data_IF_513546646871
#
_entry.id   IF_513546646871
#
_cell.length_a   1.000
_cell.length_b   1.000
_cell.length_c   1.000
_cell.angle_alpha   90.00
_cell.angle_beta   90.00
_cell.angle_gamma   90.00
#
_symmetry.space_group_name_H-M   'P 1'
#
loop_
_entity.id
_entity.type
_entity.pdbx_description
1 polymer ?
#
# COMPACT_ATOMS: atom_id res chain seq x y z
N UNK A 1 2.98 34.89 -28.05
CA UNK A 1 2.26 33.98 -26.61
C UNK A 1 3.62 32.97 -27.82
N UNK A 2 4.30 33.01 -27.12
CA UNK A 2 5.44 31.95 -27.48
C UNK A 2 5.59 30.51 -27.52
N UNK A 3 5.83 30.43 -28.61
CA UNK A 3 6.00 28.54 -29.22
C UNK A 3 6.49 27.76 -28.38
N UNK A 4 7.28 28.15 -27.72
CA UNK A 4 8.09 27.15 -26.74
C UNK A 4 7.45 26.59 -25.86
N UNK A 5 6.29 27.64 -25.22
CA UNK A 5 5.44 27.05 -24.22
C UNK A 5 4.04 25.99 -24.55
N UNK A 6 3.69 25.90 -25.78
CA UNK A 6 2.92 25.37 -26.20
C UNK A 6 3.60 23.99 -26.59
N UNK A 7 4.57 23.48 -27.03
CA UNK A 7 5.68 22.58 -27.03
C UNK A 7 5.78 22.06 -25.69
N UNK A 8 6.02 22.50 -24.52
CA UNK A 8 6.05 22.22 -23.20
C UNK A 8 4.88 21.78 -22.42
N UNK A 9 4.01 22.81 -22.77
CA UNK A 9 2.58 21.64 -22.78
C UNK A 9 1.88 20.14 -23.02
N UNK A 10 2.54 20.47 -24.36
CA UNK A 10 2.04 19.25 -25.65
C UNK A 10 2.75 18.23 -24.72
N UNK A 11 4.20 18.18 -24.61
CA UNK A 11 4.81 17.23 -24.02
C UNK A 11 4.33 17.10 -22.34
N UNK A 12 4.18 18.09 -21.45
CA UNK A 12 3.51 17.30 -20.10
C UNK A 12 1.97 16.98 -20.32
N UNK A 13 1.27 16.53 -21.37
CA UNK A 13 0.28 15.90 -21.46
C UNK A 13 0.52 14.53 -22.13
N UNK A 14 1.69 14.27 -23.10
CA UNK A 14 1.64 13.10 -23.40
C UNK A 14 2.59 12.39 -22.35
N UNK A 15 3.39 12.72 -21.44
CA UNK A 15 4.08 12.12 -19.95
C UNK A 15 3.07 11.73 -19.15
N UNK A 16 1.93 12.60 -18.95
CA UNK A 16 1.02 12.31 -18.00
C UNK A 16 0.07 11.17 -18.64
N UNK A 17 -0.67 11.53 -19.77
CA UNK A 17 -0.83 10.16 -20.29
C UNK A 17 -0.17 9.09 -20.46
N UNK A 18 1.05 8.96 -20.77
CA UNK A 18 2.40 7.35 -20.83
C UNK A 18 2.00 7.14 -19.42
N UNK A 19 2.55 8.19 -17.83
CA UNK A 19 1.86 7.31 -16.53
C UNK A 19 0.64 7.15 -16.61
N UNK A 20 0.06 7.29 -16.62
CA UNK A 20 -1.72 7.10 -16.08
C UNK A 20 -2.15 5.83 -16.98
N UNK A 21 -2.16 5.89 -17.94
CA UNK A 21 -2.89 4.63 -19.46
C UNK A 21 -1.76 4.08 -19.53
N UNK A 22 -0.49 4.01 -19.80
CA UNK A 22 0.67 3.44 -20.14
C UNK A 22 1.40 2.72 -19.11
N UNK A 23 1.42 3.22 -17.67
CA UNK A 23 2.24 2.73 -16.47
C UNK A 23 1.14 2.29 -15.59
N UNK A 24 0.72 3.49 -14.88
CA UNK A 24 -0.46 2.72 -13.97
C UNK A 24 -1.60 2.26 -14.31
N UNK A 25 -2.39 1.95 -15.92
CA UNK A 25 -3.21 1.09 -15.68
C UNK A 25 -2.28 -0.20 -16.69
N UNK A 26 -1.62 -0.49 -17.15
CA UNK A 26 -1.30 -1.45 -18.15
C UNK A 26 -0.05 -2.35 -17.08
N UNK A 27 0.62 -1.58 -16.23
CA UNK A 27 1.68 -2.55 -15.52
C UNK A 27 1.27 -2.95 -13.85
N UNK A 28 1.72 -4.10 -13.68
CA UNK A 28 1.34 -4.64 -12.33
C UNK A 28 1.46 -3.45 -11.20
N UNK A 29 0.78 -3.36 -10.20
CA UNK A 29 0.91 -2.14 -8.81
C UNK A 29 2.18 -3.69 -7.99
N UNK A 30 3.17 -2.96 -7.40
CA UNK A 30 3.99 -3.61 -6.37
C UNK A 30 3.48 -3.44 -5.05
N UNK A 31 2.49 -3.91 -4.82
CA UNK A 31 2.00 -3.88 -3.56
C UNK A 31 3.20 -4.40 -2.53
N UNK A 32 4.13 -5.68 -2.31
CA UNK A 32 5.26 -5.60 -1.24
C UNK A 32 5.89 -4.51 -1.14
N UNK A 33 6.49 -3.75 -2.09
CA UNK A 33 7.17 -2.61 -2.68
C UNK A 33 6.63 -1.21 -1.70
N UNK A 34 5.43 -1.18 -1.94
CA UNK A 34 4.77 0.00 -1.30
C UNK A 34 4.86 -0.07 0.39
N UNK A 35 4.24 -1.30 0.60
CA UNK A 35 4.02 -1.67 2.04
C UNK A 35 5.72 -2.02 2.61
N UNK A 36 6.36 -2.01 2.00
CA UNK A 36 8.19 -1.70 2.55
C UNK A 36 8.12 0.42 2.94
N UNK A 37 7.79 0.77 1.71
CA UNK A 37 7.97 1.99 2.02
C UNK A 37 7.02 2.60 2.99
N UNK A 38 6.02 2.40 3.09
CA UNK A 38 5.33 2.76 4.22
C UNK A 38 5.80 2.35 5.82
N UNK A 39 5.90 1.06 6.04
CA UNK A 39 6.76 0.71 7.27
C UNK A 39 7.99 1.51 7.28
N UNK A 40 8.60 1.46 6.57
CA UNK A 40 10.34 2.02 6.93
C UNK A 40 10.87 3.35 6.76
N UNK A 41 9.79 3.97 6.35
CA UNK A 41 9.52 5.63 5.95
C UNK A 41 8.71 6.45 6.84
N UNK A 42 7.53 5.71 7.07
CA UNK A 42 6.66 6.52 8.13
C UNK A 42 6.51 6.24 9.43
N UNK A 43 7.22 4.22 9.87
CA UNK A 43 6.84 3.87 10.69
C UNK A 43 5.11 3.74 11.59
N UNK A 44 4.61 3.04 11.07
CA UNK A 44 3.15 3.51 11.46
C UNK A 44 3.35 2.96 12.75
N UNK A 45 2.18 3.11 13.75
CA UNK A 45 1.72 2.26 15.00
C UNK A 45 0.52 1.22 14.59
N UNK A 46 0.08 2.02 13.76
CA UNK A 46 -1.61 0.95 13.44
C UNK A 46 -1.14 1.06 11.41
N UNK A 47 -1.46 -0.27 11.02
CA UNK A 47 -2.03 0.06 9.18
C UNK A 47 -3.26 -0.44 8.86
N UNK A 48 -3.76 0.49 8.49
CA UNK A 48 -5.53 0.21 8.20
C UNK A 48 -5.46 -0.23 6.40
N UNK A 49 -6.20 -1.85 6.21
CA UNK A 49 -6.54 -2.02 4.79
C UNK A 49 -7.65 -2.15 4.44
N UNK A 50 -8.00 -1.54 3.37
CA UNK A 50 -9.77 -1.77 2.43
C UNK A 50 -9.63 -2.48 1.54
N UNK A 51 -11.12 -3.38 1.77
CA UNK A 51 -11.26 -3.76 0.35
C UNK A 51 -11.74 -5.40 0.88
N UNK A 52 -12.93 -6.09 0.25
CA UNK A 52 -13.02 -7.64 -0.11
C UNK A 52 -11.87 -8.45 -0.65
N UNK A 53 -10.84 -7.47 -1.08
CA UNK A 53 -9.32 -8.53 -1.31
C UNK A 53 -8.69 -9.18 -0.12
N UNK A 54 -9.38 -8.96 0.95
CA UNK A 54 -8.38 -9.18 2.39
C UNK A 54 -7.31 -10.56 1.85
N UNK A 55 -7.90 -11.48 1.53
CA UNK A 55 -6.97 -13.00 1.14
C UNK A 55 -5.60 -12.56 0.89
N UNK A 56 -5.69 -11.90 -0.68
CA UNK A 56 -4.30 -11.72 -1.37
C UNK A 56 -3.27 -10.92 -1.03
N UNK A 57 -3.80 -10.01 -0.38
CA UNK A 57 -2.64 -8.47 -0.06
C UNK A 57 -2.09 -9.27 1.82
N UNK A 58 -3.17 -9.79 2.38
CA UNK A 58 -2.53 -10.56 3.97
C UNK A 58 -1.74 -11.42 3.47
N UNK A 59 -1.46 -12.09 2.49
CA UNK A 59 -0.37 -13.47 2.82
C UNK A 59 0.50 -12.37 2.43
N UNK A 60 0.65 -11.26 1.52
CA UNK A 60 1.99 -10.79 1.06
C UNK A 60 2.60 -10.29 2.62
N UNK A 61 1.54 -9.24 3.34
CA UNK A 61 2.39 -8.72 4.31
C UNK A 61 2.33 -10.01 5.18
N UNK A 62 1.45 -11.27 5.32
CA UNK A 62 1.96 -12.28 6.53
C UNK A 62 3.55 -12.90 6.33
N UNK A 63 4.27 -12.38 4.85
CA UNK A 63 5.76 -12.57 4.53
C UNK A 63 6.20 -11.28 4.70
N UNK A 64 6.08 -10.28 4.27
CA UNK A 64 6.55 -8.91 4.42
C UNK A 64 7.03 -8.68 5.69
N UNK A 65 6.11 -8.46 6.76
CA UNK A 65 6.29 -7.78 8.10
C UNK A 65 7.63 -8.90 9.21
N UNK A 66 7.43 -10.07 8.83
CA UNK A 66 8.80 -10.84 9.94
C UNK A 66 9.68 -10.09 9.24
N UNK A 67 10.10 -10.22 8.14
CA UNK A 67 11.38 -9.34 7.77
C UNK A 67 11.39 -8.22 8.19
N UNK A 68 10.56 -7.31 8.02
CA UNK A 68 11.10 -6.31 8.94
C UNK A 68 10.93 -5.98 10.38
N UNK A 69 10.58 -7.10 10.55
CA UNK A 69 10.62 -7.25 12.85
C UNK A 69 9.77 -6.02 13.20
N UNK A 70 8.77 -5.48 12.32
CA UNK A 70 8.06 -4.01 12.82
C UNK A 70 7.07 -4.73 13.70
N UNK A 71 7.05 -3.88 14.67
CA UNK A 71 6.07 -4.14 15.96
C UNK A 71 6.31 -5.37 16.69
N UNK A 72 7.77 -5.71 16.48
CA UNK A 72 8.13 -7.34 17.38
C UNK A 72 7.87 -8.34 16.49
N UNK A 73 6.95 -7.94 15.12
CA UNK A 73 6.56 -9.63 14.58
C UNK A 73 7.78 -9.82 14.02
N UNK A 74 8.25 -10.88 14.15
CA UNK A 74 9.21 -11.92 13.78
C UNK A 74 8.85 -13.24 13.03
N UNK A 75 7.63 -13.43 13.43
CA UNK A 75 7.38 -14.54 12.72
C UNK A 75 5.42 -14.15 12.35
N UNK A 76 5.27 -15.31 11.88
CA UNK A 76 3.87 -15.58 11.10
C UNK A 76 2.84 -15.75 11.99
N UNK A 77 3.34 -16.42 13.11
CA UNK A 77 2.20 -16.91 14.58
C UNK A 77 2.36 -15.35 15.21
N UNK A 78 3.27 -14.84 15.78
CA UNK A 78 3.42 -13.16 16.27
C UNK A 78 2.31 -12.40 15.27
N UNK A 79 2.29 -12.55 14.05
CA UNK A 79 1.71 -11.49 13.33
C UNK A 79 -0.17 -12.22 12.79
N UNK A 80 -0.55 -13.54 13.23
CA UNK A 80 -1.67 -14.02 13.37
C UNK A 80 -1.86 -13.52 14.76
N UNK A 81 -1.48 -13.70 16.06
CA UNK A 81 -1.83 -13.00 17.35
C UNK A 81 -1.97 -12.07 17.62
N UNK A 82 -0.60 -10.90 16.85
CA UNK A 82 -1.35 -9.29 16.88
C UNK A 82 -2.15 -9.04 16.43
N UNK A 83 -2.62 -9.29 14.93
CA UNK A 83 -4.30 -9.29 14.69
C UNK A 83 -4.93 -9.32 15.96
N UNK A 84 -5.18 -10.02 16.87
CA UNK A 84 -6.05 -10.08 17.54
C UNK A 84 -6.07 -8.87 18.54
N UNK A 85 -4.85 -8.48 18.58
CA UNK A 85 -4.80 -7.02 19.66
C UNK A 85 -4.14 -6.03 19.09
N UNK A 86 -5.21 -5.35 17.91
CA UNK A 86 -5.01 -3.80 17.72
C UNK A 86 -4.31 -3.21 17.38
N UNK A 87 -3.22 -4.03 16.23
CA UNK A 87 -2.65 -3.23 15.19
C UNK A 87 -2.81 -3.00 13.86
N UNK A 88 -4.08 -3.90 13.38
CA UNK A 88 -4.66 -3.86 11.85
C UNK A 88 -5.85 -3.38 12.33
N UNK A 89 -6.46 -2.32 11.01
CA UNK A 89 -7.60 -2.01 11.15
C UNK A 89 -8.69 -2.65 9.46
N UNK A 90 -9.58 -3.32 9.33
CA UNK A 90 -10.19 -3.77 8.63
C UNK A 90 -11.76 -2.86 8.53
N UNK A 91 -11.65 -2.20 7.44
CA UNK A 91 -13.25 -1.48 7.00
C UNK A 91 -13.62 -2.29 5.51
N UNK A 92 -14.90 -3.48 6.14
CA UNK A 92 -15.27 -4.01 5.27
C UNK A 92 -16.35 -4.80 6.05
N UNK A 93 -17.78 -4.29 6.34
CA UNK A 93 -19.00 -4.68 6.84
C UNK A 93 -18.64 -4.91 8.31
N UNK A 94 -19.49 -4.27 9.37
CA UNK A 94 -19.87 -4.13 10.61
C UNK A 94 -18.67 -3.76 11.49
N UNK A 95 -18.40 -2.47 11.85
CA UNK A 95 -17.88 -2.24 13.47
C UNK A 95 -17.92 -3.11 14.66
N UNK A 96 -17.67 -4.03 15.23
CA UNK A 96 -17.83 -4.20 16.45
C UNK A 96 -16.12 -4.84 17.05
N UNK A 97 -15.51 -3.28 17.45
CA UNK A 97 -15.07 -3.25 19.00
C UNK A 97 -14.54 -2.28 18.89
N UNK A 98 -14.87 -0.60 19.53
CA UNK A 98 -13.94 0.19 20.15
C UNK A 98 -12.56 0.47 19.92
N UNK A 99 -12.94 1.79 20.58
CA UNK A 99 -11.17 1.91 21.07
C UNK A 99 -10.39 1.72 21.33
#
# INVERSE_FOLDING_TARGET
>A
MDGDNLVSMGNKFKDLWNYTLGHQVCKTYDFPKAMNVAIKEFCPDKLVLFGAWKSLRWTQLDKLLPKQNWQDISCKKDFTNGKRQTHFLFKGGFLNSVI
#
